data_IF_611686962408
#
_entry.id   IF_611686962408
#
_cell.length_a   1.000
_cell.length_b   1.000
_cell.length_c   1.000
_cell.angle_alpha   90.00
_cell.angle_beta   90.00
_cell.angle_gamma   90.00
#
_symmetry.space_group_name_H-M   'P 1'
#
loop_
_entity.id
_entity.type
_entity.pdbx_description
1 polymer ?
#
# COMPACT_ATOMS: atom_id res chain seq x y z
N UNK A 1 3.74 7.15 0.12
CA UNK A 1 2.94 6.13 -0.70
C UNK A 1 1.76 6.94 -1.35
N UNK A 2 1.60 6.69 -2.18
CA UNK A 2 0.44 7.08 -2.80
C UNK A 2 -0.78 6.45 -1.78
N UNK A 3 -1.90 7.04 -1.02
CA UNK A 3 -2.28 6.26 0.21
C UNK A 3 -3.61 6.98 -0.13
N UNK A 4 -4.02 6.28 -1.66
CA UNK A 4 -5.10 6.81 -2.38
C UNK A 4 -6.46 6.26 -1.22
N UNK A 5 -6.23 5.20 -0.97
CA UNK A 5 -7.05 4.33 -0.04
C UNK A 5 -6.75 5.19 1.57
N UNK A 6 -6.04 5.42 2.34
CA UNK A 6 -6.17 6.46 3.29
C UNK A 6 -7.03 7.64 3.48
N UNK A 7 -6.62 8.04 2.21
CA UNK A 7 -7.75 9.60 1.76
C UNK A 7 -9.28 9.04 1.84
N UNK A 8 -9.28 8.35 1.01
CA UNK A 8 -10.98 7.50 1.05
C UNK A 8 -11.51 6.92 1.88
N UNK A 9 -10.61 6.49 3.38
CA UNK A 9 -11.25 6.04 4.27
C UNK A 9 -11.49 7.39 5.34
N UNK A 10 -10.45 8.31 5.12
CA UNK A 10 -10.62 9.82 5.56
C UNK A 10 -11.66 10.36 5.63
N UNK A 11 -11.71 10.46 4.00
CA UNK A 11 -13.30 11.09 3.39
C UNK A 11 -14.71 10.27 4.31
N UNK A 12 -14.70 9.58 3.90
CA UNK A 12 -15.58 8.68 4.41
C UNK A 12 -16.23 8.83 6.01
N UNK A 13 -14.75 8.54 6.52
CA UNK A 13 -15.04 9.06 8.08
C UNK A 13 -15.49 10.58 8.16
N UNK A 14 -14.66 11.59 7.66
CA UNK A 14 -15.69 12.75 7.49
C UNK A 14 -16.25 13.55 6.99
N UNK A 15 -17.49 12.61 5.89
CA UNK A 15 -18.62 12.40 5.82
C UNK A 15 -19.65 12.23 6.26
N UNK A 16 -19.51 11.21 7.23
CA UNK A 16 -20.22 10.33 8.77
C UNK A 16 -20.46 9.62 7.84
N UNK A 17 -20.05 9.00 6.95
CA UNK A 17 -20.25 7.50 6.45
C UNK A 17 -19.29 6.22 6.87
N UNK A 18 -19.13 5.77 8.58
CA UNK A 18 -18.32 5.32 9.86
C UNK A 18 -18.52 4.34 8.75
N UNK A 19 -19.58 3.90 8.58
CA UNK A 19 -19.60 2.04 8.49
C UNK A 19 -18.69 1.80 6.96
N UNK A 20 -18.88 2.57 6.41
CA UNK A 20 -18.08 2.39 5.06
C UNK A 20 -16.38 2.20 5.25
N UNK A 21 -16.71 3.64 5.79
CA UNK A 21 -14.84 4.03 6.23
C UNK A 21 -14.06 2.49 7.23
N UNK A 22 -15.31 1.90 8.89
CA UNK A 22 -14.76 1.10 8.77
C UNK A 22 -14.36 0.00 8.37
N UNK A 23 -15.46 -0.58 7.68
CA UNK A 23 -15.47 -1.65 6.75
C UNK A 23 -13.99 -1.33 5.60
N UNK A 24 -13.73 -0.51 4.57
CA UNK A 24 -12.43 -0.28 3.98
C UNK A 24 -10.96 0.11 5.49
N UNK A 25 -11.23 0.44 6.63
CA UNK A 25 -9.99 0.57 7.19
C UNK A 25 -10.22 -0.88 8.01
N UNK A 26 -10.50 -1.82 8.10
CA UNK A 26 -10.46 -2.88 8.06
C UNK A 26 -9.78 -3.95 7.32
N UNK A 27 -9.88 -3.96 6.00
CA UNK A 27 -9.29 -4.56 4.84
C UNK A 27 -7.93 -3.96 4.90
N UNK A 28 -7.69 -2.74 4.84
CA UNK A 28 -6.48 -1.77 4.81
C UNK A 28 -5.51 -2.67 6.18
N UNK A 29 -6.04 -2.54 7.21
CA UNK A 29 -5.46 -2.62 8.28
C UNK A 29 -4.77 -4.39 8.56
N UNK A 30 -5.93 -5.30 7.74
CA UNK A 30 -5.37 -6.15 7.73
C UNK A 30 -3.98 -6.46 6.57
N UNK A 31 -4.23 -6.10 5.95
CA UNK A 31 -3.09 -6.24 4.55
C UNK A 31 -1.66 -5.40 4.46
N UNK A 32 -1.64 -4.63 5.37
CA UNK A 32 -0.42 -3.79 5.81
C UNK A 32 -0.28 -4.73 6.77
N UNK A 33 -0.79 -5.40 7.43
CA UNK A 33 -0.10 -6.49 8.63
C UNK A 33 1.85 -6.48 7.80
N UNK A 34 2.06 -7.42 6.79
CA UNK A 34 4.04 -7.24 6.77
C UNK A 34 4.44 -6.63 6.33
N UNK A 35 3.82 -5.21 6.87
CA UNK A 35 4.61 -3.95 6.24
C UNK A 35 5.25 -3.74 7.60
N UNK A 36 4.51 -3.86 9.03
CA UNK A 36 4.56 -3.43 10.07
C UNK A 36 5.62 -4.09 11.18
N UNK A 37 6.26 -5.36 10.34
CA UNK A 37 7.67 -6.20 10.72
C UNK A 37 8.90 -5.75 10.86
N UNK A 38 8.69 -4.31 9.69
CA UNK A 38 9.83 -3.27 9.93
C UNK A 38 10.26 -2.64 8.69
N UNK A 39 10.94 -1.57 8.44
CA UNK A 39 11.40 -0.46 7.59
C UNK A 39 12.18 -1.30 6.70
N UNK A 40 12.70 -2.10 6.11
CA UNK A 40 12.76 -2.95 5.38
C UNK A 40 11.99 -3.56 4.19
N UNK A 41 10.65 -3.92 5.14
CA UNK A 41 9.72 -4.26 4.16
C UNK A 41 8.81 -3.27 3.79
N UNK A 42 8.34 -2.24 4.52
CA UNK A 42 7.53 -1.05 4.13
C UNK A 42 8.51 -0.24 2.65
N UNK A 43 9.47 -0.44 2.40
CA UNK A 43 10.69 -0.12 1.21
C UNK A 43 10.44 -1.07 0.77
N UNK A 44 10.39 -2.20 0.71
CA UNK A 44 10.60 -2.56 -0.50
C UNK A 44 8.55 -3.41 -1.10
N UNK A 45 7.76 -3.00 -0.28
CA UNK A 45 5.99 -2.81 -0.61
C UNK A 45 5.84 -1.45 -1.26
N UNK A 46 6.85 -0.34 -0.95
CA UNK A 46 6.69 0.77 -1.63
C UNK A 46 7.30 0.70 -3.31
N UNK A 47 8.31 -0.23 -3.00
CA UNK A 47 9.24 -0.14 -4.56
C UNK A 47 8.22 -0.98 -5.32
N UNK A 48 7.59 -1.70 -5.00
CA UNK A 48 6.89 -3.02 -5.94
C UNK A 48 5.06 -2.73 -6.50
N UNK A 49 4.81 -1.05 -5.34
CA UNK A 49 3.02 -0.29 -5.69
C UNK A 49 3.69 0.66 -5.66
N UNK A 50 3.83 1.19 -4.64
CA UNK A 50 3.97 3.06 -5.16
C UNK A 50 4.60 3.42 -6.24
N UNK A 51 6.16 2.93 -6.38
CA UNK A 51 7.14 3.69 -6.85
C UNK A 51 6.58 3.29 -8.72
N UNK A 52 6.16 2.44 -9.24
CA UNK A 52 5.86 2.30 -10.61
C UNK A 52 4.51 2.92 -10.71
N UNK A 53 3.51 3.22 -10.07
CA UNK A 53 2.90 4.40 -9.95
C UNK A 53 3.51 5.82 -10.10
N UNK A 54 4.41 6.23 -9.57
CA UNK A 54 5.05 6.95 -9.28
C UNK A 54 6.03 7.41 -10.80
N UNK A 55 6.32 6.46 -11.86
CA UNK A 55 7.10 6.45 -13.26
C UNK A 55 8.36 6.12 -12.14
N UNK A 56 9.03 5.48 -11.17
CA UNK A 56 10.26 5.33 -10.65
C UNK A 56 10.24 3.86 -11.38
N UNK A 57 11.57 3.54 -11.78
CA UNK A 57 12.06 2.52 -12.24
C UNK A 57 13.03 2.12 -11.41
N UNK A 58 13.22 1.06 -11.70
CA UNK A 58 14.88 0.20 -10.73
C UNK A 58 14.08 0.45 -9.17
N UNK A 59 13.46 0.84 -8.77
CA UNK A 59 12.51 0.90 -7.73
C UNK A 59 12.91 0.30 -6.48
N UNK A 60 13.23 -1.32 -6.91
CA UNK A 60 13.64 -2.21 -5.53
C UNK A 60 15.12 -1.81 -5.51
N UNK A 61 15.91 -1.54 -6.38
CA UNK A 61 17.23 -1.04 -5.73
C UNK A 61 17.30 -0.34 -5.41
N UNK A 62 16.64 1.06 -5.41
CA UNK A 62 16.91 2.25 -5.10
C UNK A 62 16.56 2.32 -3.74
N UNK A 63 15.22 1.51 -3.30
CA UNK A 63 14.83 1.77 -2.06
C UNK A 63 15.29 -0.07 -1.16
N UNK A 64 16.28 0.38 -1.48
CA UNK A 64 17.07 -1.11 -0.55
C UNK A 64 17.78 -0.21 0.69
N UNK A 65 17.57 -0.96 1.96
CA UNK A 65 17.96 -0.21 3.26
C UNK A 65 19.68 0.18 3.12
N UNK A 66 19.39 0.81 3.72
CA UNK A 66 21.12 1.80 4.12
C UNK A 66 22.18 0.21 4.28
N UNK A 67 22.99 0.37 3.77
CA UNK A 67 24.33 -0.63 5.16
C UNK A 67 24.55 -0.19 6.36
N UNK A 68 24.70 -0.91 7.31
CA UNK A 68 24.35 -2.47 7.14
C UNK A 68 23.62 -3.26 7.23
N UNK A 69 22.33 -2.45 7.05
CA UNK A 69 20.91 -3.26 7.09
C UNK A 69 20.39 -4.49 5.84
N UNK A 70 20.05 -5.22 6.40
CA UNK A 70 19.60 -6.29 5.15
C UNK A 70 18.43 -6.29 4.59
N UNK A 71 18.09 -6.48 3.11
CA UNK A 71 16.80 -6.43 3.00
C UNK A 71 16.00 -7.76 3.44
N UNK A 72 14.55 -7.05 3.03
CA UNK A 72 13.35 -8.52 3.39
C UNK A 72 13.91 -10.03 2.80
N UNK A 73 14.00 -10.91 3.95
CA UNK A 73 14.24 -12.81 3.03
C UNK A 73 12.75 -12.42 1.95
N UNK A 74 13.64 -13.90 1.10
CA UNK A 74 12.54 -13.93 -0.12
C UNK A 74 11.12 -14.28 0.40
N UNK A 75 11.08 -15.16 1.65
CA UNK A 75 9.44 -15.28 2.24
C UNK A 75 8.95 -14.34 2.60
N UNK A 76 9.25 -13.23 3.24
CA UNK A 76 8.63 -11.94 3.75
C UNK A 76 8.58 -11.30 2.34
N UNK A 77 9.51 -10.68 1.69
CA UNK A 77 8.82 -10.35 -0.52
C UNK A 77 7.86 -11.56 -0.83
N UNK A 78 7.21 -12.52 -0.64
CA UNK A 78 6.76 -13.06 -1.18
C UNK A 78 5.48 -12.75 -0.20
N UNK A 79 5.41 -12.91 0.82
CA UNK A 79 4.30 -12.07 1.91
C UNK A 79 3.51 -11.03 1.86
N UNK A 80 4.56 -10.05 1.64
CA UNK A 80 4.53 -8.63 1.53
C UNK A 80 3.45 -7.92 0.51
N UNK A 81 4.05 -9.28 -1.06
CA UNK A 81 3.45 -9.09 -1.99
C UNK A 81 1.30 -9.88 -2.51
N UNK A 82 1.99 -10.98 -1.48
CA UNK A 82 0.36 -11.32 -1.73
C UNK A 82 -0.80 -11.32 -0.92
N UNK A 83 0.01 -10.36 0.44
CA UNK A 83 -0.97 -9.45 1.78
C UNK A 83 -1.70 -8.20 0.64
N UNK A 84 -0.52 -7.19 0.06
CA UNK A 84 -1.08 -6.24 -0.15
C UNK A 84 -1.54 -6.10 -1.73
N UNK A 85 -1.15 -7.32 -2.95
CA UNK A 85 -2.35 -7.14 -3.50
C UNK A 85 -3.42 -7.02 -3.79
N UNK A 86 -4.44 -7.51 -2.53
CA UNK A 86 -6.00 -6.95 -2.37
C UNK A 86 -5.93 -5.76 -2.55
N UNK A 87 -5.06 -5.23 -1.70
CA UNK A 87 -5.22 -3.15 -1.76
C UNK A 87 -4.93 -2.58 -2.54
N UNK A 88 -3.90 -3.20 -3.35
CA UNK A 88 -3.46 -2.70 -4.81
C UNK A 88 -4.86 -2.49 -5.55
N UNK A 89 -5.29 -3.54 -5.47
CA UNK A 89 -6.50 -3.85 -5.98
C UNK A 89 -7.77 -2.72 -6.33
N UNK A 90 -7.97 -2.55 -5.33
CA UNK A 90 -9.12 -2.02 -4.30
C UNK A 90 -8.42 -0.43 -4.87
N UNK A 91 -7.65 0.02 -4.29
CA UNK A 91 -6.60 1.39 -4.70
C UNK A 91 -7.38 2.12 -6.41
N UNK A 92 -6.80 0.85 -7.32
CA UNK A 92 -7.22 0.82 -9.00
C UNK A 92 -8.55 1.05 -8.96
N UNK A 93 -9.80 0.12 -8.25
CA UNK A 93 -11.23 0.36 -8.10
C UNK A 93 -11.78 1.97 -7.81
N UNK A 94 -10.85 2.30 -6.72
CA UNK A 94 -11.40 3.56 -6.11
C UNK A 94 -10.90 4.89 -6.92
N UNK A 95 -9.49 4.76 -7.86
CA UNK A 95 -9.09 5.56 -8.71
C UNK A 95 -10.15 5.76 -9.59
N UNK A 96 -10.39 4.31 -10.54
CA UNK A 96 -11.10 4.15 -11.56
C UNK A 96 -12.55 4.82 -11.50
N UNK A 97 -13.31 4.75 -10.11
CA UNK A 97 -14.25 5.08 -9.46
C UNK A 97 -14.45 7.07 -9.79
N UNK A 98 -13.05 7.31 -9.54
CA UNK A 98 -13.01 8.60 -9.28
C UNK A 98 -12.42 9.59 -10.58
N UNK A 99 -11.88 8.55 -11.64
CA UNK A 99 -11.82 8.92 -12.97
C UNK A 99 -13.05 9.00 -14.07
N UNK A 100 -14.14 8.28 -13.63
CA UNK A 100 -15.34 8.25 -14.33
C UNK A 100 -16.24 9.17 -13.66
N UNK A 101 -15.76 10.11 -12.69
CA UNK A 101 -16.35 10.95 -12.35
C UNK A 101 -16.41 12.73 -12.87
N UNK A 102 -15.12 12.72 -13.38
CA UNK A 102 -14.58 13.73 -13.91
C UNK A 102 -14.68 13.73 -15.74
#
# INVERSE_FOLDING_TARGET
MITDYHTQIHILWTSGQHDQAVALQKRVALAESPTKAGIANTKYAAAIFTCPKAGISDAISLLKPRRPYEEPSDAAKKSIKAAMESLDQEEKRILMGLKSRL
#
